data_IF_466709638090
#
_entry.id   IF_466709638090
#
_cell.length_a   1.000
_cell.length_b   1.000
_cell.length_c   1.000
_cell.angle_alpha   90.00
_cell.angle_beta   90.00
_cell.angle_gamma   90.00
#
_symmetry.space_group_name_H-M   'P 1'
#
loop_
_entity.id
_entity.type
_entity.pdbx_description
1 polymer ?
#
# COMPACT_ATOMS: atom_id res chain seq x y z
N UNK A 1 -15.73 -20.03 -7.03
CA UNK A 1 -15.67 -18.74 -6.82
C UNK A 1 -16.45 -17.69 -7.81
N UNK A 2 -16.74 -16.74 -7.99
CA UNK A 2 -16.73 -16.25 -8.74
C UNK A 2 -18.46 -15.46 -7.89
N UNK A 3 -18.57 -14.70 -6.73
CA UNK A 3 -19.50 -14.38 -6.05
C UNK A 3 -19.14 -12.38 -6.47
N UNK A 4 -18.13 -12.06 -7.03
CA UNK A 4 -18.09 -10.54 -7.42
C UNK A 4 -17.57 -10.93 -8.97
N UNK A 5 -18.28 -9.89 -9.73
CA UNK A 5 -17.67 -9.36 -10.63
C UNK A 5 -16.36 -8.52 -11.01
N UNK A 6 -16.54 -7.54 -10.00
CA UNK A 6 -15.36 -6.40 -10.38
C UNK A 6 -14.91 -6.43 -8.65
N UNK A 7 -13.81 -5.94 -8.43
CA UNK A 7 -13.35 -5.45 -6.96
C UNK A 7 -12.26 -4.50 -7.04
N UNK A 8 -12.00 -3.51 -6.09
CA UNK A 8 -10.65 -2.40 -5.95
C UNK A 8 -10.06 -2.65 -4.77
N UNK A 9 -9.23 -4.45 -4.69
CA UNK A 9 -8.50 -4.43 -3.11
C UNK A 9 -7.14 -3.66 -3.24
N UNK A 10 -6.34 -3.32 -2.03
CA UNK A 10 -5.30 -2.89 -2.39
C UNK A 10 -4.29 -4.11 -2.93
N UNK A 11 -3.29 -3.87 -3.49
CA UNK A 11 -2.85 -4.83 -4.21
C UNK A 11 -1.85 -5.51 -3.07
N UNK A 12 -1.39 -5.24 -2.21
CA UNK A 12 -1.01 -6.09 -0.69
C UNK A 12 -1.78 -7.55 -0.42
N UNK A 13 -3.49 -7.52 -0.59
CA UNK A 13 -3.65 -8.28 -0.33
C UNK A 13 -4.27 -9.71 -1.30
N UNK A 14 -3.59 -9.15 -2.69
CA UNK A 14 -3.56 -9.72 -3.90
C UNK A 14 -2.15 -10.80 -3.45
N UNK A 15 -1.07 -10.71 -2.66
CA UNK A 15 -0.36 -11.94 -2.31
C UNK A 15 -0.88 -12.55 -2.19
N UNK A 16 -2.49 -13.13 -1.79
CA UNK A 16 -2.88 -14.10 -1.45
C UNK A 16 -3.21 -15.01 -3.10
N UNK A 17 -2.69 -14.72 -4.21
CA UNK A 17 -3.02 -15.16 -5.14
C UNK A 17 -1.79 -15.13 -5.89
N UNK A 18 -1.02 -14.10 -5.68
CA UNK A 18 0.62 -14.46 -6.10
C UNK A 18 1.41 -13.35 -4.99
N UNK A 19 2.64 -13.94 -4.43
CA UNK A 19 3.12 -13.91 -3.28
C UNK A 19 4.21 -12.50 -3.62
N UNK A 20 4.57 -12.68 -5.05
CA UNK A 20 5.22 -11.84 -5.72
C UNK A 20 4.93 -10.01 -5.66
N UNK A 21 3.29 -9.82 -5.19
CA UNK A 21 2.93 -8.65 -5.25
C UNK A 21 3.39 -7.87 -4.04
N UNK A 22 3.92 -8.64 -3.24
CA UNK A 22 4.93 -8.58 -1.79
C UNK A 22 5.76 -7.49 -2.13
N UNK A 23 6.60 -7.42 -3.40
CA UNK A 23 7.24 -6.39 -3.65
C UNK A 23 7.12 -4.79 -4.21
N UNK A 24 5.70 -4.66 -4.24
CA UNK A 24 4.89 -3.59 -4.31
C UNK A 24 4.84 -2.63 -2.61
N UNK A 25 5.33 -3.94 -1.62
CA UNK A 25 5.13 -3.35 0.01
C UNK A 25 6.51 -3.41 0.50
N UNK A 26 7.40 -3.47 -0.34
CA UNK A 26 8.92 -3.31 0.32
C UNK A 26 8.81 -1.63 0.28
N UNK A 27 9.60 -0.94 1.63
CA UNK A 27 9.13 0.32 2.23
C UNK A 27 10.50 0.85 1.13
N UNK A 28 9.72 2.36 0.72
CA UNK A 28 10.49 3.16 -0.19
C UNK A 28 11.52 2.28 -1.43
N UNK A 29 10.56 1.73 -1.74
CA UNK A 29 11.28 0.56 -3.09
C UNK A 29 11.35 1.87 -4.24
N UNK A 30 9.85 2.37 -4.66
CA UNK A 30 9.96 3.94 -5.51
C UNK A 30 10.43 5.22 -4.42
N UNK A 31 11.19 6.01 -5.19
CA UNK A 31 11.53 7.56 -4.70
C UNK A 31 10.55 8.24 -4.81
N UNK A 32 9.46 8.00 -5.75
CA UNK A 32 8.15 8.65 -5.90
C UNK A 32 7.14 8.34 -6.29
N UNK A 33 5.91 8.93 -6.71
CA UNK A 33 4.61 8.04 -6.89
C UNK A 33 4.83 8.14 -8.52
N UNK A 34 5.58 8.83 -9.42
CA UNK A 34 5.55 9.03 -10.61
C UNK A 34 6.38 7.94 -11.56
N UNK A 35 7.65 7.67 -10.67
CA UNK A 35 8.43 6.48 -10.86
C UNK A 35 7.25 4.62 -10.63
N UNK A 36 6.57 5.12 -9.13
CA UNK A 36 5.65 3.54 -9.05
C UNK A 36 4.48 3.41 -10.07
N UNK A 37 4.17 4.89 -10.85
CA UNK A 37 3.22 4.95 -11.93
C UNK A 37 3.85 4.44 -12.93
N UNK A 38 5.38 4.61 -13.98
CA UNK A 38 5.55 3.79 -15.00
C UNK A 38 6.23 2.77 -14.38
N UNK A 39 6.34 2.38 -13.27
CA UNK A 39 6.64 0.36 -13.17
C UNK A 39 5.44 0.10 -13.14
N UNK A 40 4.33 0.25 -12.81
CA UNK A 40 2.99 -0.48 -12.74
C UNK A 40 1.83 -0.07 -14.12
N UNK A 41 2.24 0.73 -14.90
CA UNK A 41 2.21 0.90 -16.16
C UNK A 41 2.93 0.30 -17.40
N UNK A 42 4.20 -0.21 -17.12
CA UNK A 42 5.47 -0.88 -17.22
C UNK A 42 5.06 -2.24 -17.42
N UNK A 43 6.35 -2.81 -17.73
CA UNK A 43 6.90 -4.04 -17.27
C UNK A 43 6.55 -4.97 -16.22
N UNK A 44 6.43 -3.99 -14.84
CA UNK A 44 6.42 -4.59 -13.63
C UNK A 44 4.43 -4.72 -13.37
N UNK A 45 3.75 -3.93 -14.05
CA UNK A 45 2.55 -4.05 -13.98
C UNK A 45 2.23 -5.23 -15.13
N UNK A 46 2.59 -5.54 -16.41
CA UNK A 46 2.24 -6.63 -17.17
C UNK A 46 3.01 -8.23 -16.28
N UNK A 47 3.80 -8.09 -15.98
CA UNK A 47 4.27 -9.10 -15.32
C UNK A 47 3.25 -9.43 -14.05
N UNK A 48 2.47 -8.65 -13.42
CA UNK A 48 1.64 -8.73 -12.28
C UNK A 48 0.70 -9.15 -12.98
N UNK A 49 -0.05 -8.80 -14.00
CA UNK A 49 -1.47 -8.78 -14.97
C UNK A 49 -0.96 -10.14 -15.61
N UNK A 50 0.17 -11.04 -16.09
CA UNK A 50 0.35 -12.22 -15.94
C UNK A 50 0.16 -13.54 -15.19
N UNK A 51 0.27 -12.45 -13.79
CA UNK A 51 0.20 -13.86 -12.82
C UNK A 51 -1.43 -13.82 -11.96
N UNK A 52 -1.79 -12.45 -12.27
CA UNK A 52 -3.07 -12.40 -12.36
C UNK A 52 -4.25 -13.27 -13.12
N UNK A 53 -3.53 -13.24 -14.50
CA UNK A 53 -4.44 -14.43 -15.55
C UNK A 53 -4.67 -15.56 -15.26
N UNK A 54 -3.41 -16.05 -14.47
CA UNK A 54 -3.10 -17.95 -14.73
C UNK A 54 -4.00 -18.45 -13.12
N UNK A 55 -4.76 -17.00 -12.33
CA UNK A 55 -5.60 -17.59 -11.25
C UNK A 55 -6.85 -17.08 -11.54
N UNK A 56 -7.25 -16.37 -12.76
CA UNK A 56 -8.61 -16.12 -13.10
C UNK A 56 -9.29 -14.87 -12.89
N UNK A 57 -8.55 -14.00 -12.65
CA UNK A 57 -8.17 -12.60 -12.11
C UNK A 57 -7.70 -11.86 -13.61
N UNK A 58 -8.88 -11.09 -14.40
CA UNK A 58 -8.12 -9.99 -15.05
C UNK A 58 -8.12 -8.58 -14.79
N UNK A 59 -7.14 -8.07 -14.71
CA UNK A 59 -7.05 -6.55 -14.07
C UNK A 59 -6.35 -5.69 -15.24
N UNK A 60 -7.69 -4.65 -15.04
CA UNK A 60 -7.98 -3.62 -15.90
C UNK A 60 -7.35 -2.41 -15.51
N UNK A 61 -6.72 -2.37 -14.96
CA UNK A 61 -5.29 -1.37 -14.74
C UNK A 61 -4.97 -0.96 -12.52
N UNK A 62 -4.05 0.01 -12.54
CA UNK A 62 -3.73 0.01 -11.10
C UNK A 62 -4.01 1.47 -10.59
N UNK A 63 -5.40 1.57 -9.76
CA UNK A 63 -5.39 2.90 -9.04
C UNK A 63 -4.63 3.24 -7.57
N UNK A 64 -4.34 4.53 -6.99
CA UNK A 64 -3.45 4.78 -6.26
C UNK A 64 -4.12 4.86 -5.61
N UNK A 65 -4.03 4.27 -4.29
CA UNK A 65 -4.00 4.26 -3.00
C UNK A 65 -3.70 5.55 -2.16
N UNK A 66 -2.42 5.74 -2.67
CA UNK A 66 -1.70 7.07 -1.97
C UNK A 66 -0.12 6.45 -1.26
N UNK A 67 0.47 7.08 -0.71
CA UNK A 67 1.52 7.52 -0.12
C UNK A 67 1.10 6.43 1.95
N UNK A 68 1.48 5.22 2.52
CA UNK A 68 1.13 5.31 3.58
C UNK A 68 2.01 5.62 4.68
N UNK A 69 1.49 6.15 5.71
CA UNK A 69 1.93 7.18 6.84
C UNK A 69 1.59 5.79 8.13
N UNK A 70 2.19 6.30 9.52
CA UNK A 70 1.78 5.59 10.69
C UNK A 70 1.03 6.74 11.23
N UNK A 71 0.27 5.91 11.97
CA UNK A 71 -0.61 6.47 13.01
C UNK A 71 -0.46 5.60 14.36
N UNK A 72 -0.55 6.24 15.40
CA UNK A 72 -0.46 5.20 17.02
C UNK A 72 -0.92 6.05 18.08
N UNK A 73 -1.41 5.95 19.37
CA UNK A 73 -2.05 6.11 20.44
C UNK A 73 -0.45 6.89 21.73
N UNK A 74 0.76 6.43 21.16
CA UNK A 74 1.89 6.07 22.41
C UNK A 74 2.77 7.54 22.17
N UNK A 75 3.55 7.83 21.04
CA UNK A 75 4.32 8.68 20.62
C UNK A 75 4.50 8.88 18.91
N UNK A 76 5.19 10.19 18.65
CA UNK A 76 5.27 10.20 17.52
C UNK A 76 6.88 9.50 17.33
N UNK A 77 6.75 9.10 15.52
CA UNK A 77 7.38 7.93 15.21
C UNK A 77 8.51 9.04 14.30
N UNK A 78 9.69 9.25 14.99
CA UNK A 78 10.59 9.76 14.30
C UNK A 78 12.19 8.96 13.69
N UNK A 79 12.25 8.15 14.33
CA UNK A 79 13.52 7.39 13.91
C UNK A 79 12.77 5.15 14.01
N UNK A 80 13.57 4.55 13.87
CA UNK A 80 13.38 3.35 14.02
C UNK A 80 13.11 2.87 15.67
N UNK A 81 13.94 3.32 16.29
CA UNK A 81 13.34 3.22 17.54
C UNK A 81 12.20 3.35 18.26
N UNK A 82 11.49 4.24 18.00
CA UNK A 82 10.15 4.48 18.55
C UNK A 82 8.99 3.95 17.67
N UNK A 83 8.87 2.84 17.28
CA UNK A 83 7.87 1.95 17.00
C UNK A 83 8.78 0.79 18.12
N UNK A 84 9.64 0.47 18.76
CA UNK A 84 9.82 -0.85 19.58
C UNK A 84 8.84 -0.52 20.84
N UNK A 85 8.18 -1.74 20.41
CA UNK A 85 7.08 -2.69 21.93
C UNK A 85 6.12 -2.01 21.07
N UNK A 86 5.43 -0.81 20.22
CA UNK A 86 4.35 -0.70 19.66
C UNK A 86 3.80 -2.19 19.34
N UNK A 87 2.11 -2.43 19.30
CA UNK A 87 1.36 -3.37 18.73
C UNK A 87 0.72 -2.69 17.26
N UNK A 88 1.30 -2.74 16.46
CA UNK A 88 0.23 -2.33 15.07
C UNK A 88 0.26 -3.44 13.86
N UNK A 89 -1.13 -2.58 13.92
CA UNK A 89 -2.08 -3.19 13.03
C UNK A 89 -0.78 -3.53 11.42
N UNK A 90 -1.74 -4.83 10.67
CA UNK A 90 -0.77 -4.74 9.39
C UNK A 90 -2.28 -5.02 8.93
N UNK A 91 -2.12 -5.22 7.29
CA UNK A 91 -2.74 -5.67 6.29
C UNK A 91 -2.25 -7.50 6.52
N UNK A 92 -3.14 -8.51 6.07
CA UNK A 92 -2.61 -9.71 6.45
C UNK A 92 -1.55 -10.11 4.92
N UNK A 93 -0.62 -9.40 4.78
CA UNK A 93 0.94 -9.58 4.02
C UNK A 93 2.13 -10.08 4.96
N UNK A 94 2.73 -11.26 4.40
CA UNK A 94 4.28 -11.02 5.27
C UNK A 94 5.40 -10.08 4.79
N UNK A 95 5.40 -9.12 4.11
CA UNK A 95 6.61 -7.89 4.12
C UNK A 95 5.72 -7.48 5.48
N UNK A 96 4.76 -6.92 5.47
CA UNK A 96 4.58 -5.83 6.03
C UNK A 96 4.57 -6.38 7.52
N UNK A 97 4.63 -7.38 7.96
CA UNK A 97 4.80 -7.97 9.30
C UNK A 97 6.05 -8.55 9.45
N UNK A 98 6.78 -8.44 8.61
CA UNK A 98 8.71 -8.48 8.85
C UNK A 98 9.25 -7.15 8.88
N UNK A 99 8.19 -6.16 8.17
CA UNK A 99 8.57 -4.40 8.51
C UNK A 99 8.50 -4.60 9.94
N UNK A 100 7.60 -4.25 10.23
CA UNK A 100 7.30 -3.83 11.78
C UNK A 100 8.29 -4.57 12.47
N UNK A 101 8.19 -6.24 12.05
CA UNK A 101 8.86 -6.99 13.42
C UNK A 101 10.29 -6.42 13.38
N UNK A 102 10.62 -6.41 12.29
CA UNK A 102 11.90 -6.18 12.02
C UNK A 102 12.85 -4.53 13.12
N UNK A 103 11.62 -3.88 12.88
CA UNK A 103 12.14 -2.44 13.93
C UNK A 103 11.47 -2.90 15.35
N UNK A 104 11.55 -3.86 15.46
CA UNK A 104 10.92 -3.78 17.10
C UNK A 104 9.70 -3.68 17.45
N UNK A 105 9.16 -3.37 16.63
CA UNK A 105 7.24 -3.38 17.08
C UNK A 105 6.62 -4.83 16.76
N UNK A 106 5.07 -5.07 17.27
CA UNK A 106 4.44 -6.32 17.53
C UNK A 106 3.30 -5.99 16.15
N UNK A 107 4.03 -6.49 14.65
CA UNK A 107 2.82 -6.51 13.97
C UNK A 107 1.56 -7.40 14.40
N UNK A 108 0.35 -7.08 14.49
CA UNK A 108 -0.93 -7.82 14.17
C UNK A 108 -1.70 -7.56 13.01
N UNK A 109 -1.45 -8.89 12.26
CA UNK A 109 -2.52 -9.20 11.12
C UNK A 109 -3.73 -8.77 11.66
N UNK A 110 -4.55 -8.09 10.98
CA UNK A 110 -6.35 -7.88 11.08
C UNK A 110 -6.77 -7.23 9.98
N UNK A 111 -7.96 -7.55 9.45
CA UNK A 111 -8.88 -7.12 8.94
C UNK A 111 -9.13 -6.20 8.99
N UNK A 112 -9.13 -4.85 7.64
CA UNK A 112 -9.86 -3.47 7.81
C UNK A 112 -10.95 -3.16 8.41
N UNK A 113 -12.20 -4.23 7.96
CA UNK A 113 -13.42 -3.75 8.55
C UNK A 113 -13.24 -3.71 10.12
N UNK A 114 -12.33 -4.16 10.83
CA UNK A 114 -11.98 -4.82 12.32
C UNK A 114 -11.50 -3.68 13.07
N UNK A 115 -10.39 -2.56 12.06
CA UNK A 115 -9.30 -2.11 12.59
C UNK A 115 -9.89 -0.96 13.56
N UNK A 116 -11.25 -0.38 12.70
CA UNK A 116 -11.51 0.94 13.78
C UNK A 116 -11.86 0.58 15.17
N UNK A 117 -12.35 -0.71 15.46
CA UNK A 117 -13.30 -1.20 16.97
C UNK A 117 -11.43 -1.64 17.64
N UNK A 118 -10.52 -2.16 16.90
CA UNK A 118 -8.93 -2.81 17.33
C UNK A 118 -8.06 -1.23 18.26
N UNK A 119 -8.35 0.03 17.16
CA UNK A 119 -8.09 1.14 17.54
C UNK A 119 -8.78 1.16 18.94
N UNK A 120 -9.57 1.91 18.84
CA UNK A 120 -10.70 2.03 19.67
C UNK A 120 -10.80 1.55 21.34
N UNK A 121 -10.44 0.18 21.24
CA UNK A 121 -10.02 -0.92 22.03
C UNK A 121 -8.79 -1.06 22.66
N UNK A 122 -8.12 -0.24 22.01
CA UNK A 122 -6.59 -0.23 22.32
C UNK A 122 -5.96 -2.16 22.12
N UNK A 123 -6.51 -2.74 21.33
CA UNK A 123 -6.22 -4.14 20.74
C UNK A 123 -4.56 -3.85 20.35
N UNK A 124 -4.72 -2.96 19.33
CA UNK A 124 -3.03 -2.12 18.73
C UNK A 124 -3.42 -0.99 19.03
N UNK A 125 -1.84 -0.14 18.94
CA UNK A 125 -1.50 0.60 19.27
C UNK A 125 -1.74 1.35 18.07
N UNK A 126 -1.52 1.26 16.97
CA UNK A 126 -1.55 1.68 15.86
C UNK A 126 -1.68 1.18 14.57
N UNK A 127 -1.35 2.13 13.28
CA UNK A 127 -2.04 1.45 12.47
C UNK A 127 -1.44 1.98 11.21
N UNK A 128 -1.19 1.86 9.29
CA UNK A 128 -0.49 2.46 8.28
C UNK A 128 -1.44 2.14 7.25
N UNK A 129 -1.84 3.74 6.87
CA UNK A 129 -2.42 3.92 5.74
C UNK A 129 -2.05 5.43 5.58
N UNK A 130 -2.60 5.83 4.11
CA UNK A 130 -2.36 6.52 3.54
C UNK A 130 -3.56 7.65 4.24
N UNK A 131 -2.80 9.15 4.25
CA UNK A 131 -4.08 9.86 5.19
C UNK A 131 -5.24 10.47 4.65
N UNK A 132 -5.47 10.24 3.05
CA UNK A 132 -6.76 10.17 2.82
C UNK A 132 -7.85 9.11 3.31
N UNK A 133 -7.30 8.03 3.57
CA UNK A 133 -8.11 6.82 3.56
C UNK A 133 -7.93 7.00 5.75
N UNK A 134 -7.06 7.42 6.22
CA UNK A 134 -6.92 7.67 7.67
C UNK A 134 -8.21 8.48 7.71
N UNK A 135 -8.47 10.03 7.40
CA UNK A 135 -9.24 10.86 7.12
C UNK A 135 -10.63 10.18 6.87
N UNK A 136 -10.86 9.54 5.85
CA UNK A 136 -12.37 9.05 5.32
C UNK A 136 -12.79 7.79 6.35
N UNK A 137 -12.08 6.97 7.06
CA UNK A 137 -12.24 5.98 8.05
C UNK A 137 -12.41 6.34 9.17
N UNK A 138 -12.28 7.59 9.57
CA UNK A 138 -12.31 8.45 10.94
C UNK A 138 -11.04 8.05 11.95
N UNK A 139 -9.89 7.62 11.21
CA UNK A 139 -8.91 7.00 12.39
C UNK A 139 -8.47 8.30 13.18
N UNK A 140 -8.75 9.58 13.11
CA UNK A 140 -8.23 10.70 13.77
C UNK A 140 -9.07 11.07 15.26
N UNK A 141 -10.29 10.31 14.82
CA UNK A 141 -11.12 10.14 16.53
C UNK A 141 -10.38 9.17 17.27
N UNK A 142 -9.46 8.22 16.74
CA UNK A 142 -9.03 7.20 17.91
C UNK A 142 -7.69 7.08 17.61
N UNK A 143 -7.08 7.38 17.41
CA UNK A 143 -5.78 7.80 16.80
C UNK A 143 -5.20 9.14 17.58
N UNK A 144 -4.04 9.28 17.87
CA UNK A 144 -3.37 10.62 18.61
C UNK A 144 -1.92 11.41 17.53
N UNK A 145 -1.41 10.04 17.23
CA UNK A 145 -0.05 10.61 16.53
C UNK A 145 -0.23 10.20 15.05
N UNK A 146 0.27 11.05 14.07
CA UNK A 146 0.24 10.90 12.36
C UNK A 146 2.00 10.45 12.27
N UNK A 147 2.61 10.16 12.10
CA UNK A 147 3.98 9.99 11.11
C UNK A 147 3.88 9.94 9.85
N UNK A 148 4.10 11.13 9.62
CA UNK A 148 3.86 11.18 7.50
C UNK A 148 5.51 10.66 7.19
N UNK A 149 5.20 9.20 7.28
CA UNK A 149 6.30 8.27 6.89
C UNK A 149 6.65 7.83 5.39
N UNK A 150 5.45 7.98 4.52
CA UNK A 150 5.54 7.64 2.90
C UNK A 150 6.46 6.88 2.63
N UNK A 151 6.16 5.79 3.36
CA UNK A 151 6.90 4.22 3.65
C UNK A 151 6.30 3.55 2.26
N UNK A 152 5.36 3.58 1.94
CA UNK A 152 5.08 2.44 0.87
C UNK A 152 4.09 3.38 -0.27
N UNK A 153 4.53 2.86 -1.50
CA UNK A 153 3.69 3.50 -3.07
C UNK A 153 2.51 2.48 -2.59
N UNK A 154 1.86 2.90 -2.21
CA UNK A 154 -0.35 1.62 -2.24
C UNK A 154 -0.90 1.82 -3.61
N UNK A 155 -1.26 0.69 -4.05
CA UNK A 155 -1.91 0.30 -5.38
C UNK A 155 -3.33 -0.35 -4.61
N UNK A 156 -4.58 0.06 -5.84
CA UNK A 156 -5.45 -0.28 -5.81
C UNK A 156 -5.70 -1.19 -6.98
N UNK A 157 -5.66 -2.35 -7.03
CA UNK A 157 -5.85 -2.77 -7.94
C UNK A 157 -7.52 -2.88 -8.85
N UNK A 158 -7.61 -2.79 -9.93
CA UNK A 158 -8.90 -2.95 -10.46
C UNK A 158 -8.94 -4.16 -11.51
N UNK A 159 -9.47 -4.88 -10.36
CA UNK A 159 -9.95 -6.84 -11.09
C UNK A 159 -10.97 -6.64 -11.20
N UNK A 160 -11.21 -7.99 -12.35
CA UNK A 160 -12.42 -8.79 -12.49
C UNK A 160 -12.22 -9.97 -12.87
N UNK A 161 -13.43 -10.58 -12.53
CA UNK A 161 -13.39 -12.08 -12.66
C UNK A 161 -13.00 -12.30 -14.49
N UNK A 162 -12.05 -13.22 -14.61
CA UNK A 162 -11.77 -12.92 -15.88
C UNK A 162 -12.86 -14.39 -16.97
N UNK A 163 -13.22 -15.10 -16.34
CA UNK A 163 -14.54 -16.06 -17.17
C UNK A 163 -15.62 -14.82 -17.90
N UNK A 164 -15.84 -13.83 -16.64
CA UNK A 164 -17.00 -12.75 -16.71
C UNK A 164 -16.48 -11.41 -17.98
N UNK A 165 -15.28 -11.11 -18.04
CA UNK A 165 -14.45 -10.58 -18.91
C UNK A 165 -14.37 -11.21 -20.39
N UNK A 166 -14.35 -12.42 -20.39
CA UNK A 166 -14.11 -13.39 -21.93
C UNK A 166 -15.24 -13.40 -22.43
N UNK A 167 -16.02 -12.94 -21.31
CA UNK A 167 -17.48 -13.68 -21.59
C UNK A 167 -18.15 -12.31 -22.44
N UNK A 168 -17.34 -11.27 -22.41
CA UNK A 168 -17.77 -9.82 -22.87
C UNK A 168 -17.36 -9.99 -24.58
N UNK A 169 -18.31 -9.52 -25.46
CA UNK A 169 -18.14 -9.00 -26.63
C UNK A 169 -16.74 -8.08 -26.73
N UNK A 170 -15.96 -8.48 -27.92
CA UNK A 170 -14.79 -7.76 -27.99
C UNK A 170 -15.43 -5.57 -27.86
N UNK A 171 -16.58 -5.34 -28.54
CA UNK A 171 -16.81 -3.97 -28.34
C UNK A 171 -17.14 -3.64 -26.46
N UNK A 172 -17.65 -4.56 -25.92
CA UNK A 172 -17.99 -3.97 -24.94
C UNK A 172 -16.50 -4.59 -23.42
N UNK A 173 -15.29 -5.41 -23.80
CA UNK A 173 -14.35 -5.22 -23.45
C UNK A 173 -13.82 -4.11 -23.25
N UNK A 174 -13.82 -3.60 -24.80
CA UNK A 174 -12.89 -2.85 -25.04
C UNK A 174 -13.53 -1.02 -24.07
N UNK A 175 -14.97 -1.29 -24.24
CA UNK A 175 -15.84 0.17 -23.23
C UNK A 175 -14.97 0.06 -21.85
N UNK A 176 -15.19 -1.40 -21.46
CA UNK A 176 -14.74 -1.67 -19.97
C UNK A 176 -13.31 -0.82 -19.42
N UNK A 177 -12.48 -1.65 -20.34
CA UNK A 177 -10.58 -1.39 -21.25
C UNK A 177 -11.01 0.40 -20.64
N UNK A 178 -11.47 1.02 -21.68
CA UNK A 178 -11.32 2.58 -21.69
C UNK A 178 -11.85 3.45 -20.37
N UNK A 179 -13.10 2.76 -20.09
CA UNK A 179 -13.67 3.02 -18.38
C UNK A 179 -12.88 3.17 -17.80
N UNK A 180 -11.93 1.76 -17.46
CA UNK A 180 -10.53 1.61 -16.19
C UNK A 180 -9.73 2.22 -16.73
N UNK A 181 -9.03 2.66 -17.36
CA UNK A 181 -7.82 3.35 -18.04
C UNK A 181 -8.07 5.03 -17.73
N UNK A 182 -9.70 5.61 -17.90
CA UNK A 182 -9.89 6.83 -17.95
C UNK A 182 -9.84 7.01 -16.32
N UNK A 183 -10.60 6.35 -15.06
CA UNK A 183 -10.57 6.11 -14.10
C UNK A 183 -9.41 6.39 -13.75
N UNK A 184 -8.54 5.35 -13.50
CA UNK A 184 -7.08 4.82 -13.31
C UNK A 184 -6.45 6.01 -13.24
N UNK A 185 -6.68 6.80 -14.51
CA UNK A 185 -5.99 8.42 -14.22
C UNK A 185 -6.34 9.21 -13.61
N UNK A 186 -7.81 9.55 -14.01
CA UNK A 186 -8.40 10.69 -12.91
C UNK A 186 -8.56 10.02 -11.22
N UNK A 187 -8.22 8.85 -10.70
CA UNK A 187 -8.40 8.65 -9.33
C UNK A 187 -6.86 8.78 -8.84
N UNK A 188 -5.56 8.55 -9.77
CA UNK A 188 -4.09 8.92 -9.82
C UNK A 188 -3.89 10.51 -9.32
N UNK A 189 -4.51 11.46 -10.57
CA UNK A 189 -4.46 12.68 -10.48
C UNK A 189 -5.11 13.29 -8.83
N UNK A 190 -6.35 12.78 -8.56
CA UNK A 190 -7.21 13.61 -7.68
C UNK A 190 -6.08 13.09 -6.37
N UNK A 191 -5.98 11.13 -6.05
CA UNK A 191 -4.94 10.96 -4.82
C UNK A 191 -3.72 11.85 -4.67
N UNK A 192 -2.85 12.28 -5.82
CA UNK A 192 -2.24 13.23 -5.76
C UNK A 192 -2.27 14.48 -5.16
N UNK A 193 -3.19 15.18 -5.68
CA UNK A 193 -3.63 16.51 -5.69
C UNK A 193 -4.22 16.45 -3.81
N UNK A 194 -4.58 15.63 -3.73
CA UNK A 194 -5.39 15.27 -2.02
C UNK A 194 -4.30 15.01 -1.02
N UNK A 195 -3.25 14.58 -1.53
CA UNK A 195 -1.95 14.29 -0.51
C UNK A 195 -2.14 14.54 1.20
N UNK A 196 -1.56 16.34 1.09
CA UNK A 196 -1.00 16.94 1.59
C UNK A 196 -2.52 17.94 2.12
N UNK A 197 -3.68 18.00 1.61
CA UNK A 197 -4.66 18.13 1.75
C UNK A 197 -5.31 17.04 3.41
N UNK A 198 -4.99 16.16 3.01
CA UNK A 198 -5.61 15.30 4.01
C UNK A 198 -4.86 15.03 5.43
N UNK A 199 -3.50 15.09 4.97
CA UNK A 199 -2.41 15.76 6.18
C UNK A 199 -3.24 16.95 7.08
N UNK A 200 -3.13 18.05 6.36
CA UNK A 200 -3.28 19.35 7.19
C UNK A 200 -5.07 19.26 7.53
N UNK A 201 -5.79 18.61 7.18
CA UNK A 201 -7.21 18.04 7.56
C UNK A 201 -6.84 17.56 9.11
N UNK A 202 -6.14 16.47 9.17
CA UNK A 202 -5.83 15.36 10.23
C UNK A 202 -5.83 16.25 11.47
N UNK A 203 -4.27 17.02 11.31
CA UNK A 203 -3.86 18.17 11.74
C UNK A 203 -4.92 19.48 13.06
N UNK A 204 -5.93 19.51 11.70
CA UNK A 204 -6.65 20.72 11.99
C UNK A 204 -7.80 19.79 12.85
N UNK A 205 -8.06 18.23 12.85
CA UNK A 205 -9.01 17.31 13.65
C UNK A 205 -8.31 17.03 15.34
N UNK A 206 -6.92 17.64 15.33
CA UNK A 206 -6.15 17.24 16.38
C UNK A 206 -5.48 16.07 16.71
N UNK A 207 -4.66 15.80 15.51
CA UNK A 207 -4.00 14.63 15.17
C UNK A 207 -2.46 15.51 15.54
N UNK A 208 -1.08 15.09 16.59
CA UNK A 208 -0.51 15.57 16.35
C UNK A 208 0.65 15.20 15.47
N UNK A 209 1.22 15.98 14.17
CA UNK A 209 1.87 15.35 13.12
C UNK A 209 3.13 16.18 13.04
N UNK A 210 3.53 14.68 12.56
CA UNK A 210 5.39 15.22 12.74
C UNK A 210 5.67 14.45 11.01
N UNK A 211 6.67 14.68 10.23
CA UNK A 211 7.51 14.24 8.98
C UNK A 211 8.06 14.30 8.99
N UNK A 212 8.95 13.25 8.39
CA UNK A 212 10.03 12.62 8.93
C UNK A 212 11.49 13.19 7.49
N UNK A 213 12.32 13.95 7.95
CA UNK A 213 13.32 14.04 6.92
C UNK A 213 14.06 12.91 5.95
N UNK A 214 14.47 13.31 4.67
CA UNK A 214 15.29 12.26 4.26
C UNK A 214 16.07 11.81 5.35
N UNK A 215 17.14 12.46 6.68
CA UNK A 215 17.72 11.37 7.23
C UNK A 215 17.25 10.33 8.02
N UNK A 216 16.50 10.85 8.42
CA UNK A 216 14.92 10.38 9.49
C UNK A 216 14.83 8.74 8.68
N UNK A 217 14.32 8.85 7.18
CA UNK A 217 14.11 7.71 6.20
C UNK A 217 15.33 6.67 6.08
N UNK A 218 16.37 7.28 5.68
CA UNK A 218 18.16 7.00 5.56
C UNK A 218 18.01 6.01 6.65
N UNK A 219 17.67 6.32 8.19
CA UNK A 219 17.86 5.70 9.12
C UNK A 219 17.11 4.43 9.37
N UNK A 220 16.12 4.52 8.47
CA UNK A 220 14.95 3.56 8.27
C UNK A 220 15.37 2.58 7.74
N UNK A 221 15.54 2.89 6.28
CA UNK A 221 16.28 2.19 5.34
C UNK A 221 17.51 1.21 5.68
N UNK A 222 18.54 1.68 6.44
CA UNK A 222 19.71 1.09 7.14
C UNK A 222 19.30 0.12 7.88
N UNK A 223 18.20 0.62 9.09
CA UNK A 223 17.77 -0.51 9.44
C UNK A 223 17.20 -1.83 8.89
N UNK A 224 16.52 -1.53 8.19
CA UNK A 224 15.59 -2.48 7.51
C UNK A 224 16.67 -3.36 5.98
N UNK A 225 17.75 -3.53 5.90
CA UNK A 225 18.68 -3.68 4.88
C UNK A 225 18.73 -5.19 5.15
N UNK A 226 18.88 -5.92 6.74
CA UNK A 226 18.43 -7.58 6.42
C UNK A 226 17.17 -7.78 5.33
N UNK A 227 15.95 -7.03 6.18
CA UNK A 227 14.56 -7.78 5.36
C UNK A 227 14.91 -7.57 3.37
N UNK A 228 15.67 -5.95 3.15
CA UNK A 228 15.58 -6.64 1.21
C UNK A 228 16.06 -7.54 1.47
N UNK A 229 17.70 -7.96 1.85
CA UNK A 229 18.04 -9.01 1.40
C UNK A 229 17.55 -10.22 1.43
N UNK A 230 16.55 -10.63 2.23
CA UNK A 230 15.96 -11.59 2.17
C UNK A 230 14.84 -11.83 1.25
N UNK A 231 14.14 -10.72 1.03
CA UNK A 231 13.12 -10.41 -0.28
C UNK A 231 13.67 -10.53 -1.68
N UNK A 232 14.68 -9.94 -1.68
CA UNK A 232 15.77 -10.11 -3.05
C UNK A 232 15.83 -11.80 -3.26
N UNK A 233 15.76 -12.62 -2.02
CA UNK A 233 16.03 -13.54 -1.92
C UNK A 233 14.82 -14.74 -3.12
N UNK A 234 13.80 -14.25 -2.18
CA UNK A 234 12.37 -14.41 -2.40
C UNK A 234 11.21 -14.28 -3.66
N UNK A 235 11.77 -12.98 -3.32
CA UNK A 235 11.39 -12.51 -4.90
C UNK A 235 11.45 -12.89 -6.33
N UNK A 236 12.85 -12.69 -6.20
CA UNK A 236 14.06 -13.40 -7.47
C UNK A 236 14.58 -11.59 -7.87
N UNK A 237 15.89 -10.98 -8.03
CA UNK A 237 16.52 -10.22 -8.28
C UNK A 237 16.14 -9.22 -9.12
N UNK A 238 15.26 -10.16 -10.65
CA UNK A 238 14.31 -9.74 -11.85
C UNK A 238 13.28 -8.86 -11.55
N UNK A 239 12.82 -9.40 -10.55
CA UNK A 239 11.29 -8.52 -10.14
C UNK A 239 12.11 -7.01 -9.38
N UNK A 240 12.97 -7.14 -8.40
CA UNK A 240 13.77 -5.96 -7.84
C UNK A 240 14.32 -4.87 -8.84
N UNK A 241 14.85 -5.53 -10.08
CA UNK A 241 15.45 -4.74 -11.17
C UNK A 241 14.70 -4.40 -12.03
N UNK A 242 13.15 -5.17 -12.53
CA UNK A 242 12.51 -4.10 -12.96
C UNK A 242 11.49 -2.86 -12.01
N UNK A 243 11.77 -2.95 -10.32
CA UNK A 243 11.50 -1.70 -10.29
C UNK A 243 12.61 -0.89 -10.19
N UNK A 244 14.10 -1.14 -10.18
CA UNK A 244 15.13 -0.06 -10.00
C UNK A 244 15.24 0.64 -11.03
N UNK A 245 14.65 0.22 -12.33
CA UNK A 245 14.56 0.33 -13.74
C UNK A 245 14.03 1.66 -13.85
N UNK A 246 12.94 2.06 -13.01
CA UNK A 246 12.18 3.38 -12.59
C UNK A 246 12.56 4.10 -11.93
N UNK A 247 13.64 3.84 -10.94
CA UNK A 247 14.48 4.93 -10.35
C UNK A 247 16.04 5.92 -11.12
N UNK A 248 15.79 5.66 -12.02
CA UNK A 248 17.02 6.49 -13.08
C UNK A 248 16.81 7.71 -13.28
#
# INVERSE_FOLDING_TARGET
>A
MGSLTAALPSTSVLVAYSPDFGVMDMPWLFSNAQNAFEAMDGDMGDYFNQKLEAVGIHCLGYSYNGLRSMTNNVRPITKPEDLKGLKMRVMENQVFIDFFNTLGASATPMGFNELFTGLQQNTVDGQENPPSLIYASKFQEVQKYLSVTEHVNNFLGFIMNKDFYDGLTQEQQQIVTDAAAEFVKQQRQMELDDTNLYVDKLEEEGMQVNRLTEEDKAAFKEALAPMYEKYKGEFGEDVFTMAEKYEQ
#
